data_IF_628833536906
#
_entry.id   IF_628833536906
#
_cell.length_a   1.000
_cell.length_b   1.000
_cell.length_c   1.000
_cell.angle_alpha   90.00
_cell.angle_beta   90.00
_cell.angle_gamma   90.00
#
_symmetry.space_group_name_H-M   'P 1'
#
loop_
_entity.id
_entity.type
_entity.pdbx_description
1 polymer ?
#
# COMPACT_ATOMS: atom_id res chain seq x y z
N UNK A 1 -7.67 -16.87 11.09
CA UNK A 1 -6.48 -17.22 9.79
C UNK A 1 -6.19 -18.97 9.99
N UNK A 2 -6.05 -19.70 9.09
CA UNK A 2 -5.81 -20.95 9.63
C UNK A 2 -4.14 -20.76 9.99
N UNK A 3 -3.94 -22.12 10.82
CA UNK A 3 -2.70 -21.66 11.37
C UNK A 3 -1.45 -21.72 10.74
N UNK A 4 -1.02 -22.46 9.95
CA UNK A 4 0.00 -22.61 9.02
C UNK A 4 0.06 -20.26 8.15
N UNK A 5 -0.30 -19.67 8.66
CA UNK A 5 -0.25 -18.04 8.51
C UNK A 5 0.75 -17.80 9.42
N UNK A 6 0.37 -18.76 11.24
CA UNK A 6 0.98 -18.41 12.14
C UNK A 6 2.47 -19.05 12.25
N UNK A 7 2.48 -20.74 11.78
CA UNK A 7 3.99 -21.44 12.01
C UNK A 7 4.74 -21.32 11.20
N UNK A 8 6.08 -21.64 11.16
CA UNK A 8 6.94 -21.57 10.39
C UNK A 8 7.32 -20.06 9.96
N UNK A 9 7.25 -19.22 11.06
CA UNK A 9 7.36 -18.03 11.08
C UNK A 9 6.77 -17.19 9.76
N UNK A 10 5.61 -17.76 8.73
CA UNK A 10 4.89 -16.79 8.17
C UNK A 10 4.11 -15.90 8.62
N UNK A 11 3.67 -15.53 9.77
CA UNK A 11 3.57 -14.09 10.32
C UNK A 11 4.87 -13.24 10.53
N UNK A 12 5.43 -13.82 10.96
CA UNK A 12 6.78 -12.45 10.95
C UNK A 12 7.34 -12.29 10.08
N UNK A 13 7.35 -13.01 8.66
CA UNK A 13 7.83 -12.50 7.61
C UNK A 13 6.77 -11.40 6.68
N UNK A 14 5.62 -11.58 6.47
CA UNK A 14 4.96 -10.82 6.41
C UNK A 14 5.32 -9.08 7.27
N UNK A 15 5.10 -9.80 8.51
CA UNK A 15 4.99 -8.10 9.74
C UNK A 15 6.58 -7.35 8.53
N UNK A 16 7.52 -8.25 8.53
CA UNK A 16 9.11 -7.67 8.14
C UNK A 16 8.56 -6.89 6.50
N UNK A 17 8.13 -7.82 5.74
CA UNK A 17 7.54 -7.25 4.54
C UNK A 17 6.73 -6.29 4.46
N UNK A 18 5.86 -5.89 5.36
CA UNK A 18 4.70 -4.48 5.54
C UNK A 18 5.56 -3.77 6.10
N UNK A 19 6.25 -3.64 6.70
CA UNK A 19 7.14 -2.77 7.17
C UNK A 19 8.01 -2.35 6.18
N UNK A 20 9.08 -3.26 5.44
CA UNK A 20 9.90 -2.46 4.55
C UNK A 20 9.26 -1.97 3.06
N UNK A 21 7.95 -2.56 3.30
CA UNK A 21 6.94 -1.88 1.92
C UNK A 21 6.84 -0.48 2.79
N UNK A 22 6.78 -0.25 4.11
CA UNK A 22 5.91 0.92 4.11
C UNK A 22 7.41 2.17 4.28
N UNK A 23 7.87 1.68 4.88
CA UNK A 23 9.88 2.42 4.55
C UNK A 23 10.11 2.89 3.17
N UNK A 24 10.09 2.05 2.11
CA UNK A 24 10.06 1.93 0.77
C UNK A 24 9.31 2.97 -0.05
N UNK A 25 8.21 3.16 0.50
CA UNK A 25 6.88 3.86 0.45
C UNK A 25 7.32 5.10 0.74
N UNK A 26 7.99 5.60 1.80
CA UNK A 26 8.31 6.82 2.85
C UNK A 26 8.86 7.60 1.88
N UNK A 27 9.94 6.73 1.36
CA UNK A 27 11.54 6.76 0.71
C UNK A 27 10.85 7.53 -0.12
N UNK A 28 10.12 7.11 -1.36
CA UNK A 28 9.68 7.41 -2.51
C UNK A 28 8.85 9.16 -2.56
N UNK A 29 8.02 8.69 -1.40
CA UNK A 29 7.39 9.81 -0.89
C UNK A 29 8.57 10.95 -0.47
N UNK A 30 9.13 10.90 0.03
CA UNK A 30 10.13 11.87 0.77
C UNK A 30 10.95 12.54 -0.31
N UNK A 31 11.51 11.33 -1.68
CA UNK A 31 12.09 11.90 -2.44
C UNK A 31 11.52 12.82 -3.61
N UNK A 32 10.24 12.65 -3.87
CA UNK A 32 9.28 13.59 -4.72
C UNK A 32 9.59 14.81 -4.29
N UNK A 33 9.90 15.44 -2.88
CA UNK A 33 9.43 16.25 -2.34
C UNK A 33 10.60 17.64 -3.07
N UNK A 34 11.85 17.25 -3.11
CA UNK A 34 12.59 18.10 -3.55
C UNK A 34 12.32 18.17 -5.43
N UNK A 35 11.38 17.05 -6.02
CA UNK A 35 11.23 16.62 -7.93
C UNK A 35 9.85 17.74 -8.21
N UNK A 36 9.10 17.68 -7.01
CA UNK A 36 7.82 18.55 -7.36
C UNK A 36 7.95 19.76 -7.43
N UNK A 37 8.98 20.37 -5.97
CA UNK A 37 9.19 21.64 -6.07
C UNK A 37 10.14 22.14 -7.34
N UNK A 38 10.51 21.90 -7.59
CA UNK A 38 11.67 22.27 -8.69
C UNK A 38 11.01 22.16 -9.87
N UNK A 39 9.63 21.54 -10.37
CA UNK A 39 9.38 21.39 -11.75
C UNK A 39 7.48 21.79 -11.28
N UNK A 40 7.30 22.74 -11.12
CA UNK A 40 5.96 23.36 -10.95
C UNK A 40 4.50 23.34 -12.01
N UNK A 41 5.38 23.23 -13.13
CA UNK A 41 4.32 22.53 -14.34
C UNK A 41 4.25 20.95 -14.32
N UNK A 42 4.73 20.58 -13.13
CA UNK A 42 4.07 18.69 -13.79
C UNK A 42 2.75 18.33 -13.17
N UNK A 43 2.09 18.31 -14.54
CA UNK A 43 0.78 17.34 -14.40
C UNK A 43 0.62 16.03 -14.05
N UNK A 44 1.61 15.26 -14.22
CA UNK A 44 1.56 13.73 -13.36
C UNK A 44 2.57 13.55 -13.23
N UNK A 45 2.80 12.39 -12.76
CA UNK A 45 4.11 11.59 -12.00
C UNK A 45 3.90 10.10 -12.35
N UNK A 46 4.93 9.20 -12.25
CA UNK A 46 4.94 7.99 -12.18
C UNK A 46 6.53 7.65 -12.09
N UNK A 47 6.46 7.00 -10.69
CA UNK A 47 7.97 6.52 -9.78
C UNK A 47 7.80 5.39 -9.75
N UNK A 48 8.50 4.41 -10.69
CA UNK A 48 8.46 3.29 -10.65
C UNK A 48 10.32 2.34 -10.38
N UNK A 49 10.28 1.17 -10.30
CA UNK A 49 11.97 0.57 -10.22
C UNK A 49 11.51 0.23 -11.71
N UNK A 50 13.14 -0.43 -12.06
CA UNK A 50 13.66 -1.24 -12.88
C UNK A 50 12.57 -2.01 -13.57
N UNK A 51 11.85 -2.81 -12.40
CA UNK A 51 10.82 -4.08 -12.87
C UNK A 51 9.35 -3.48 -12.73
N UNK A 52 9.42 -2.10 -12.21
CA UNK A 52 8.08 -1.69 -12.30
C UNK A 52 7.17 -1.96 -11.01
N UNK A 53 8.73 -2.75 -9.98
CA UNK A 53 7.87 -2.65 -8.71
C UNK A 53 7.38 -1.07 -7.88
N UNK A 54 7.18 -1.16 -6.79
CA UNK A 54 6.57 -0.30 -5.84
C UNK A 54 5.76 1.23 -6.75
N UNK A 55 5.37 0.56 -7.50
CA UNK A 55 4.80 1.90 -8.59
C UNK A 55 4.16 2.77 -7.81
N UNK A 56 4.57 4.40 -7.67
CA UNK A 56 3.43 5.49 -7.10
C UNK A 56 3.38 6.57 -8.39
N UNK A 57 1.77 6.48 -8.78
CA UNK A 57 1.33 7.42 -9.71
C UNK A 57 0.61 8.86 -9.22
N UNK A 58 1.10 10.11 -9.39
CA UNK A 58 0.59 10.96 -8.86
C UNK A 58 0.22 11.72 -10.28
N UNK A 59 -1.47 12.34 -10.29
CA UNK A 59 -1.91 12.98 -11.60
C UNK A 59 -2.05 14.54 -10.84
N UNK A 60 -2.66 15.11 -11.55
CA UNK A 60 -2.46 16.71 -10.98
C UNK A 60 -3.18 17.11 -10.00
N UNK A 61 -4.48 16.87 -9.57
CA UNK A 61 -4.93 16.50 -8.22
C UNK A 61 -4.05 16.43 -7.08
N UNK A 62 -3.18 14.99 -7.06
CA UNK A 62 -3.15 14.26 -6.01
C UNK A 62 -1.00 15.64 -6.09
N UNK A 63 -0.71 15.40 -7.08
CA UNK A 63 0.13 16.59 -7.73
C UNK A 63 0.37 18.24 -6.43
N UNK A 64 -1.43 18.85 -7.03
CA UNK A 64 -1.79 19.28 -5.90
C UNK A 64 -1.53 19.90 -4.65
N UNK A 65 -2.49 18.81 -4.32
CA UNK A 65 -2.33 18.35 -2.84
C UNK A 65 -1.22 18.54 -2.15
N UNK A 66 -0.36 17.58 -2.62
CA UNK A 66 1.39 17.41 -2.48
C UNK A 66 1.99 18.79 -2.31
N UNK A 67 1.69 19.69 -2.97
CA UNK A 67 2.07 21.10 -2.99
C UNK A 67 1.90 21.83 -2.06
N UNK A 68 -0.02 21.84 -1.39
CA UNK A 68 -0.34 22.67 -0.88
C UNK A 68 -0.29 21.65 0.70
N UNK A 69 -0.29 20.48 1.05
CA UNK A 69 -0.59 19.62 2.25
C UNK A 69 1.38 18.89 2.40
N UNK A 70 1.97 19.47 2.59
CA UNK A 70 3.24 19.18 2.92
C UNK A 70 3.07 18.59 4.17
N UNK A 71 3.55 17.07 4.37
CA UNK A 71 3.30 16.63 5.89
C UNK A 71 4.94 17.43 6.24
N UNK A 72 4.01 18.09 7.59
CA UNK A 72 5.37 18.66 8.42
C UNK A 72 6.33 17.75 8.63
N UNK A 73 7.76 18.17 7.87
CA UNK A 73 9.15 17.26 8.04
C UNK A 73 9.21 17.41 9.61
N UNK A 74 9.12 16.46 10.55
CA UNK A 74 9.93 16.33 11.83
C UNK A 74 11.02 16.96 12.07
N UNK A 75 11.06 18.23 12.97
CA UNK A 75 11.67 19.05 13.35
C UNK A 75 13.14 18.48 13.30
N UNK A 76 13.06 17.26 13.48
CA UNK A 76 14.56 16.35 14.26
C UNK A 76 15.17 15.30 13.30
N UNK A 77 14.28 15.86 12.15
CA UNK A 77 14.92 13.77 10.73
C UNK A 77 14.52 14.04 9.64
N UNK A 78 15.87 13.82 8.75
CA UNK A 78 15.49 13.74 7.40
C UNK A 78 14.46 12.76 6.83
N UNK A 79 13.25 12.59 7.74
CA UNK A 79 12.38 11.28 7.11
C UNK A 79 11.22 11.42 6.98
N UNK A 80 10.20 10.74 6.24
CA UNK A 80 8.86 10.98 6.25
C UNK A 80 8.12 10.38 7.31
N UNK A 81 7.64 11.16 8.16
CA UNK A 81 6.25 10.73 9.31
C UNK A 81 5.58 9.36 8.84
N UNK A 82 5.77 8.57 9.07
CA UNK A 82 4.19 7.40 8.08
C UNK A 82 3.13 7.51 9.49
N UNK A 83 1.76 8.24 8.83
CA UNK A 83 1.12 8.57 9.81
C UNK A 83 0.27 7.09 10.56
N UNK A 84 -0.22 7.44 11.63
CA UNK A 84 -1.12 5.95 11.72
C UNK A 84 -1.94 5.21 10.74
N UNK A 85 -2.01 3.83 10.48
CA UNK A 85 -2.56 3.72 9.59
C UNK A 85 -3.16 2.17 9.99
N UNK A 86 -4.91 2.54 9.02
CA UNK A 86 -5.77 0.75 9.25
C UNK A 86 -5.57 0.07 7.94
N UNK A 87 -5.10 -1.02 8.19
CA UNK A 87 -4.72 -1.98 7.20
C UNK A 87 -6.28 -3.21 6.99
N UNK A 88 -6.20 -3.39 5.64
CA UNK A 88 -7.11 -4.68 5.35
C UNK A 88 -6.09 -5.73 5.09
N UNK A 89 -6.13 -7.05 5.62
CA UNK A 89 -5.20 -8.20 5.28
C UNK A 89 -6.33 -9.03 4.78
N UNK A 90 -5.86 -9.72 3.79
CA UNK A 90 -6.56 -10.49 2.88
C UNK A 90 -5.30 -11.99 2.62
N UNK A 91 -5.74 -13.50 2.74
CA UNK A 91 -4.46 -13.85 2.74
C UNK A 91 -5.28 -15.66 2.37
N UNK A 92 -4.65 -16.08 1.08
CA UNK A 92 -4.56 -17.59 0.77
C UNK A 92 -3.56 -18.57 0.58
N UNK A 93 -3.68 -19.96 1.50
CA UNK A 93 -2.54 -20.58 1.60
C UNK A 93 -1.93 -20.62 0.64
N UNK A 94 -2.72 -21.28 -0.80
CA UNK A 94 -2.35 -21.43 -2.08
C UNK A 94 -3.88 -20.70 -2.87
N UNK A 95 -2.95 -20.06 -3.93
CA UNK A 95 -4.18 -19.60 -5.23
C UNK A 95 -3.66 -19.93 -5.82
N UNK A 96 -4.22 -20.73 -6.84
CA UNK A 96 -4.14 -21.42 -8.60
C UNK A 96 -4.16 -19.55 -9.39
N UNK A 97 -4.04 -19.84 -10.15
CA UNK A 97 -3.76 -18.51 -11.41
C UNK A 97 -4.01 -19.02 -12.65
N UNK A 98 -4.52 -18.64 -14.11
CA UNK A 98 -4.05 -19.14 -14.56
C UNK A 98 -3.17 -19.44 -15.57
N UNK A 99 -3.29 -20.32 -16.30
CA UNK A 99 -1.66 -20.73 -16.97
C UNK A 99 -0.93 -21.82 -16.27
N UNK A 100 -1.31 -22.45 -15.21
CA UNK A 100 -1.01 -23.37 -14.45
C UNK A 100 -0.17 -23.10 -13.41
N UNK A 101 0.24 -21.45 -13.41
CA UNK A 101 1.40 -21.10 -12.22
C UNK A 101 -0.17 -20.83 -10.93
N UNK A 102 0.66 -20.91 -9.54
CA UNK A 102 0.34 -20.75 -8.32
C UNK A 102 1.04 -20.35 -7.95
N UNK A 103 0.35 -19.18 -6.25
CA UNK A 103 0.85 -18.73 -5.64
C UNK A 103 0.73 -19.41 -3.90
N UNK A 104 2.10 -19.56 -3.81
CA UNK A 104 1.74 -19.94 -2.40
C UNK A 104 1.96 -18.50 -1.44
N UNK A 105 0.81 -19.10 -0.17
CA UNK A 105 1.03 -18.23 0.76
C UNK A 105 0.50 -16.87 0.09
N UNK A 106 -0.54 -16.67 -0.49
CA UNK A 106 -1.23 -15.23 -1.22
C UNK A 106 -1.41 -14.63 -0.47
N UNK A 107 -0.80 -13.15 -0.36
CA UNK A 107 -1.21 -12.07 0.42
C UNK A 107 -1.24 -10.80 -0.08
N UNK A 108 -3.10 -10.66 0.07
CA UNK A 108 -3.34 -8.99 0.14
C UNK A 108 -3.16 -7.82 1.10
N UNK A 109 -2.68 -7.24 0.76
CA UNK A 109 -2.88 -5.67 2.12
C UNK A 109 -3.12 -4.41 1.44
N UNK A 110 -4.03 -3.52 2.26
CA UNK A 110 -4.35 -2.50 1.84
C UNK A 110 -4.03 -1.64 2.70
N UNK A 111 -3.53 -0.26 2.54
CA UNK A 111 -2.87 0.25 3.89
C UNK A 111 -3.74 1.63 3.39
N UNK A 112 -3.97 2.38 4.81
CA UNK A 112 -4.67 3.76 4.45
C UNK A 112 -4.54 4.48 5.78
N UNK A 113 -3.78 5.54 5.55
CA UNK A 113 -3.90 6.90 6.77
C UNK A 113 -5.16 6.37 7.59
N UNK A 114 -5.22 6.53 8.89
CA UNK A 114 -5.93 6.77 9.66
C UNK A 114 -6.59 8.16 10.08
N UNK A 115 -7.55 8.38 9.43
CA UNK A 115 -8.62 9.72 9.53
C UNK A 115 -8.93 10.29 11.28
N UNK A 116 -8.55 11.43 11.30
CA UNK A 116 -8.51 11.92 12.12
C UNK A 116 -9.80 12.23 12.65
N UNK A 117 -10.65 11.08 13.60
CA UNK A 117 -11.96 11.67 13.90
C UNK A 117 -13.73 12.28 13.29
N UNK A 118 -13.49 12.28 11.91
CA UNK A 118 -14.73 12.13 11.04
C UNK A 118 -14.47 11.37 10.15
N UNK A 119 -15.04 10.20 9.95
CA UNK A 119 -16.57 9.13 9.62
C UNK A 119 -15.55 7.78 10.15
N UNK A 120 -16.34 7.60 10.86
CA UNK A 120 -16.26 6.10 11.47
C UNK A 120 -16.80 5.28 10.50
N UNK A 121 -16.40 5.21 9.35
CA UNK A 121 -17.01 4.74 8.21
C UNK A 121 -15.87 3.46 8.07
N UNK A 122 -16.00 2.27 8.65
CA UNK A 122 -15.95 1.08 8.00
C UNK A 122 -15.58 0.49 6.75
N UNK A 123 -14.14 0.85 6.20
CA UNK A 123 -13.93 0.97 5.03
C UNK A 123 -14.16 0.35 3.88
N UNK A 124 -15.69 0.81 3.34
CA UNK A 124 -16.19 -0.64 2.67
C UNK A 124 -15.33 -1.23 1.88
N UNK A 125 -16.07 -2.69 1.47
CA UNK A 125 -15.28 -3.44 0.26
C UNK A 125 -15.14 -2.72 -1.04
N UNK A 126 -16.01 -1.69 -1.23
CA UNK A 126 -16.53 -0.97 -2.55
C UNK A 126 -15.17 -0.22 -2.27
N UNK A 127 -14.55 0.67 -1.43
CA UNK A 127 -13.73 1.37 -1.19
C UNK A 127 -12.09 0.72 -1.20
N UNK A 128 -11.91 -0.62 -0.68
CA UNK A 128 -10.56 -1.23 -1.04
C UNK A 128 -10.86 -1.81 -2.37
N UNK A 129 -11.73 -2.21 -3.04
CA UNK A 129 -12.03 -2.58 -4.46
C UNK A 129 -11.39 -1.58 -5.01
N UNK A 130 -11.96 -0.38 -5.08
CA UNK A 130 -11.38 1.17 -5.75
C UNK A 130 -10.05 0.94 -5.74
N UNK A 131 -9.38 1.12 -4.47
CA UNK A 131 -7.84 1.02 -4.13
C UNK A 131 -6.93 -0.14 -5.22
N UNK A 132 -7.41 -1.11 -5.26
CA UNK A 132 -6.61 -2.08 -5.99
C UNK A 132 -7.22 -2.32 -7.64
N UNK A 133 -8.16 -1.89 -7.74
CA UNK A 133 -8.76 -1.56 -8.76
C UNK A 133 -7.41 -1.25 -9.66
N UNK A 134 -6.74 -1.94 -10.64
CA UNK A 134 -5.87 -1.49 -12.03
C UNK A 134 -4.55 -1.09 -11.46
N UNK A 135 -4.40 -1.52 -10.27
CA UNK A 135 -3.25 -1.57 -9.25
C UNK A 135 -1.74 -2.56 -9.75
N UNK A 136 -2.70 -3.28 -10.17
CA UNK A 136 -1.82 -4.40 -10.64
C UNK A 136 -2.41 -5.68 -11.84
N UNK A 137 -1.65 -5.91 -12.77
CA UNK A 137 -1.39 -6.02 -14.00
C UNK A 137 -1.64 -7.67 -14.05
N UNK A 138 -1.48 -8.00 -15.20
CA UNK A 138 -0.87 -9.59 -15.51
C UNK A 138 -1.52 -10.75 -14.88
N UNK A 139 -1.28 -11.75 -14.48
CA UNK A 139 -1.31 -12.73 -13.64
C UNK A 139 -1.51 -12.45 -12.05
N UNK A 140 -1.10 -10.94 -11.76
CA UNK A 140 -1.10 -10.49 -10.17
C UNK A 140 -2.59 -10.18 -10.25
N UNK A 141 -3.53 -9.42 -11.17
CA UNK A 141 -4.50 -8.73 -11.30
C UNK A 141 -5.56 -9.99 -11.02
N UNK A 142 -5.75 -11.42 -11.22
CA UNK A 142 -6.17 -12.34 -11.20
C UNK A 142 -6.02 -12.72 -9.38
N UNK A 143 -5.04 -12.93 -9.18
CA UNK A 143 -4.71 -13.17 -7.77
C UNK A 143 -5.25 -12.13 -6.52
N UNK A 144 -5.39 -10.62 -6.86
CA UNK A 144 -5.99 -9.79 -6.48
C UNK A 144 -7.51 -9.77 -6.72
N UNK A 145 -7.99 -10.20 -7.77
CA UNK A 145 -9.68 -10.61 -7.62
C UNK A 145 -10.22 -11.85 -7.17
N UNK A 146 -9.35 -12.40 -6.92
CA UNK A 146 -9.94 -13.88 -6.09
C UNK A 146 -9.57 -13.86 -4.32
N UNK A 147 -8.41 -13.02 -4.35
CA UNK A 147 -8.16 -12.81 -2.68
C UNK A 147 -9.45 -11.73 -2.31
N UNK A 148 -9.84 -10.54 -2.78
CA UNK A 148 -11.00 -9.82 -2.67
C UNK A 148 -12.00 -10.43 -1.86
N UNK A 149 -12.19 -11.87 -2.54
CA UNK A 149 -13.59 -12.91 -2.35
C UNK A 149 -12.91 -13.69 -0.97
N UNK A 150 -12.15 -13.39 -0.56
CA UNK A 150 -10.96 -13.60 0.98
C UNK A 150 -12.26 -13.02 2.27
N UNK A 151 -11.31 -13.73 3.14
CA UNK A 151 -12.11 -12.96 4.44
C UNK A 151 -11.22 -11.66 4.39
N UNK A 152 -11.76 -10.44 4.92
CA UNK A 152 -10.99 -9.74 5.23
C UNK A 152 -10.55 -9.84 7.10
N UNK A 153 -9.31 -9.34 7.25
CA UNK A 153 -8.56 -9.34 8.61
C UNK A 153 -8.16 -7.98 8.66
N UNK A 154 -8.41 -7.48 10.09
CA UNK A 154 -8.53 -5.79 9.64
C UNK A 154 -7.60 -5.77 11.23
N UNK A 155 -6.12 -4.55 10.80
CA UNK A 155 -4.90 -4.52 11.63
C UNK A 155 -4.85 -2.83 11.75
N UNK A 156 -3.97 -2.60 12.54
CA UNK A 156 -4.11 -1.34 13.26
C UNK A 156 -2.79 -1.01 13.27
N UNK A 157 -1.72 0.58 12.98
CA UNK A 157 -0.37 0.57 13.26
C UNK A 157 -0.46 1.56 13.87
N UNK A 158 0.54 1.69 14.46
CA UNK A 158 0.36 3.42 15.21
C UNK A 158 1.61 4.49 14.33
N UNK A 159 1.81 5.64 13.92
CA UNK A 159 2.41 6.15 13.20
C UNK A 159 3.63 6.51 13.98
N UNK A 160 4.96 6.52 12.63
CA UNK A 160 6.17 6.23 13.47
C UNK A 160 7.29 6.96 12.45
#
# INVERSE_FOLDING_TARGET
MPESFYTNGGLKLRVVWTISCLIAASTRHYLLRSIIKDHPTLRSLVLADSDGQGTLCMGTEQLKDFRENQLSASACSNRTQVPACNMKLKYAPYLELPGSLALQGATLLVIKPASDGSSGGHGSRKEAEALVSGAFDGPLSFAVKALMKKRTYLLEMNGF
#
